data_IF_518809049570
#
_entry.id   IF_518809049570
#
_cell.length_a   1.000
_cell.length_b   1.000
_cell.length_c   1.000
_cell.angle_alpha   90.00
_cell.angle_beta   90.00
_cell.angle_gamma   90.00
#
_symmetry.space_group_name_H-M   'P 1'
#
loop_
_entity.id
_entity.type
_entity.pdbx_description
1 polymer ?
#
# COMPACT_ATOMS: atom_id res chain seq x y z
N UNK A 1 6.44 7.70 -18.29
CA UNK A 1 4.96 7.39 -18.23
C UNK A 1 5.02 6.94 -16.91
N UNK A 2 3.31 7.79 -16.35
CA UNK A 2 2.81 7.01 -15.20
C UNK A 2 2.37 6.24 -15.42
N UNK A 3 2.02 4.96 -14.77
CA UNK A 3 1.21 3.49 -14.53
C UNK A 3 0.26 4.02 -14.39
N UNK A 4 -0.93 4.15 -14.84
CA UNK A 4 -2.26 4.25 -14.76
C UNK A 4 -2.96 2.73 -14.68
N UNK A 5 -3.71 2.48 -12.94
CA UNK A 5 -4.06 1.42 -13.10
C UNK A 5 -6.07 0.69 -14.00
N UNK A 6 -6.34 -0.11 -13.98
CA UNK A 6 -7.38 0.30 -14.63
C UNK A 6 -8.72 0.38 -13.74
N UNK A 7 -9.51 1.60 -13.96
CA UNK A 7 -10.73 2.14 -13.72
C UNK A 7 -11.49 0.92 -13.00
N UNK A 8 -12.88 0.75 -12.62
CA UNK A 8 -14.06 -0.01 -12.58
C UNK A 8 -14.37 -0.06 -13.18
N UNK A 9 -14.56 0.97 -14.36
CA UNK A 9 -15.80 1.55 -15.37
C UNK A 9 -14.68 0.71 -16.88
N UNK A 10 -13.62 0.76 -16.44
CA UNK A 10 -12.19 -0.54 -17.66
C UNK A 10 -12.36 -1.65 -17.29
N UNK A 11 -12.80 -1.83 -16.15
CA UNK A 11 -13.02 -3.23 -15.76
C UNK A 11 -14.35 -4.22 -16.05
N UNK A 12 -15.41 -3.60 -15.76
CA UNK A 12 -16.70 -3.60 -16.19
C UNK A 12 -17.26 -3.56 -17.87
N UNK A 13 -16.29 -2.70 -18.71
CA UNK A 13 -16.22 -2.79 -19.97
C UNK A 13 -15.36 -4.15 -20.54
N UNK A 14 -14.49 -4.06 -19.64
CA UNK A 14 -13.49 -5.59 -20.31
C UNK A 14 -14.51 -6.96 -20.01
N UNK A 15 -15.23 -7.05 -18.66
CA UNK A 15 -16.53 -7.94 -18.41
C UNK A 15 -17.66 -8.46 -19.32
N UNK A 16 -18.45 -7.50 -19.78
CA UNK A 16 -19.14 -7.32 -21.04
C UNK A 16 -18.67 -7.94 -21.95
N UNK A 17 -17.79 -7.13 -22.71
CA UNK A 17 -16.72 -7.12 -24.08
C UNK A 17 -16.42 -8.31 -24.20
N UNK A 18 -16.00 -9.33 -23.19
CA UNK A 18 -15.57 -10.71 -22.89
C UNK A 18 -16.18 -11.52 -23.36
N UNK A 19 -17.66 -11.44 -22.42
CA UNK A 19 -18.89 -11.92 -22.32
C UNK A 19 -19.71 -12.28 -23.61
N UNK A 20 -19.26 -11.24 -24.52
CA UNK A 20 -20.30 -10.86 -25.54
C UNK A 20 -18.89 -11.75 -26.78
N UNK A 21 -17.74 -12.18 -26.38
CA UNK A 21 -16.69 -13.22 -27.15
C UNK A 21 -15.59 -12.12 -27.78
N UNK A 22 -15.50 -10.75 -27.57
CA UNK A 22 -14.55 -9.70 -27.95
C UNK A 22 -13.01 -10.52 -27.94
N UNK A 23 -12.36 -10.14 -28.89
CA UNK A 23 -11.24 -10.72 -28.85
C UNK A 23 -10.36 -9.51 -28.16
N UNK A 24 -9.38 -9.95 -26.93
CA UNK A 24 -8.70 -9.14 -26.36
C UNK A 24 -7.78 -7.81 -26.65
N UNK A 25 -7.80 -7.80 -28.37
CA UNK A 25 -7.27 -6.72 -28.60
C UNK A 25 -8.55 -5.41 -28.78
N UNK A 26 -9.24 -5.82 -29.48
CA UNK A 26 -10.60 -5.39 -29.37
C UNK A 26 -11.37 -4.68 -27.89
N UNK A 27 -11.27 -5.32 -27.43
CA UNK A 27 -11.05 -4.88 -25.54
C UNK A 27 -10.47 -4.01 -25.31
N UNK A 28 -8.86 -3.88 -26.12
CA UNK A 28 -8.16 -3.10 -25.58
C UNK A 28 -8.05 -1.49 -26.35
N UNK A 29 -8.90 -1.81 -27.58
CA UNK A 29 -9.32 -0.73 -28.18
C UNK A 29 -10.30 0.07 -27.55
N UNK A 30 -11.30 -0.24 -27.34
CA UNK A 30 -12.76 -0.31 -26.72
C UNK A 30 -12.13 0.78 -25.48
N UNK A 31 -11.36 0.46 -24.48
CA UNK A 31 -10.99 0.96 -23.27
C UNK A 31 -9.77 1.74 -23.30
N UNK A 32 -9.38 1.75 -25.08
CA UNK A 32 -7.97 3.12 -25.23
C UNK A 32 -6.81 2.56 -24.06
N UNK A 33 -7.00 1.16 -24.14
CA UNK A 33 -5.40 0.29 -23.74
C UNK A 33 -4.86 -0.65 -24.16
N UNK A 34 -3.16 -0.62 -23.97
CA UNK A 34 -2.39 -1.84 -24.61
C UNK A 34 -3.30 -3.25 -24.36
N UNK A 35 -2.97 -4.18 -25.22
CA UNK A 35 -3.59 -5.46 -25.49
C UNK A 35 -3.09 -6.04 -24.07
N UNK A 36 -1.69 -5.82 -24.05
CA UNK A 36 -0.75 -6.49 -22.90
C UNK A 36 -1.26 -6.39 -21.46
N UNK A 37 -2.10 -5.09 -21.20
CA UNK A 37 -2.63 -4.89 -20.24
C UNK A 37 -4.05 -5.18 -20.13
N UNK A 38 -4.72 -5.43 -20.67
CA UNK A 38 -6.30 -6.59 -20.73
C UNK A 38 -5.76 -8.21 -20.77
N UNK A 39 -4.80 -8.37 -21.51
CA UNK A 39 -4.27 -9.70 -21.44
C UNK A 39 -4.18 -10.13 -19.83
N UNK A 40 -3.25 -8.98 -18.99
CA UNK A 40 -2.42 -9.20 -17.56
C UNK A 40 -3.59 -9.28 -16.76
N UNK A 41 -4.58 -8.22 -17.05
CA UNK A 41 -5.78 -8.32 -16.00
C UNK A 41 -6.80 -9.41 -15.72
N UNK A 42 -7.14 -10.14 -17.42
CA UNK A 42 -7.66 -11.44 -17.33
C UNK A 42 -6.95 -12.63 -16.50
N UNK A 43 -6.08 -12.86 -16.89
CA UNK A 43 -4.83 -13.78 -16.65
C UNK A 43 -4.72 -13.66 -14.99
N UNK A 44 -4.97 -12.44 -14.09
CA UNK A 44 -4.62 -12.26 -12.94
C UNK A 44 -5.81 -12.65 -11.95
N UNK A 45 -7.07 -12.32 -12.79
CA UNK A 45 -8.33 -11.55 -12.42
C UNK A 45 -9.46 -13.33 -12.68
N UNK A 46 -9.03 -13.63 -13.62
CA UNK A 46 -9.92 -15.34 -14.02
C UNK A 46 -10.17 -16.38 -12.86
N UNK A 47 -11.69 -16.95 -12.59
CA UNK A 47 -11.71 -17.80 -12.05
C UNK A 47 -11.33 -18.95 -13.08
N UNK A 48 -11.81 -19.90 -11.90
CA UNK A 48 -11.20 -21.36 -12.12
C UNK A 48 -12.00 -21.84 -13.78
N UNK A 49 -13.46 -21.25 -14.00
CA UNK A 49 -14.24 -21.53 -15.28
C UNK A 49 -13.98 -20.92 -16.23
N UNK A 50 -12.80 -20.17 -16.38
CA UNK A 50 -12.27 -19.03 -17.27
C UNK A 50 -13.48 -17.51 -17.42
N UNK A 51 -14.27 -17.37 -16.46
CA UNK A 51 -15.28 -16.13 -16.28
C UNK A 51 -14.26 -14.81 -15.66
N UNK A 52 -14.64 -14.02 -15.95
CA UNK A 52 -14.23 -12.72 -15.50
C UNK A 52 -15.12 -12.07 -14.43
N UNK A 53 -14.77 -11.48 -13.43
CA UNK A 53 -15.76 -10.30 -13.32
C UNK A 53 -14.84 -9.32 -12.05
N UNK A 54 -15.82 -8.65 -12.96
CA UNK A 54 -15.06 -6.65 -12.64
C UNK A 54 -14.70 -6.85 -10.97
N UNK A 55 -16.34 -6.91 -10.00
CA UNK A 55 -16.14 -6.37 -9.23
C UNK A 55 -15.14 -7.45 -8.27
N UNK A 56 -14.97 -8.51 -8.51
CA UNK A 56 -13.78 -9.62 -8.36
C UNK A 56 -12.38 -9.52 -7.89
N UNK A 57 -12.16 -8.83 -9.59
CA UNK A 57 -10.99 -8.00 -9.87
C UNK A 57 -10.63 -7.00 -9.19
N UNK A 58 -11.68 -5.94 -8.93
CA UNK A 58 -11.38 -4.90 -8.55
C UNK A 58 -10.72 -5.35 -6.80
N UNK A 59 -11.87 -6.18 -6.30
CA UNK A 59 -11.25 -6.57 -4.72
C UNK A 59 -10.17 -7.48 -4.48
N UNK A 60 -10.10 -8.01 -5.48
CA UNK A 60 -8.51 -8.70 -5.64
C UNK A 60 -7.14 -8.33 -5.93
N UNK A 61 -7.31 -6.65 -6.59
CA UNK A 61 -6.40 -6.02 -6.81
C UNK A 61 -6.25 -4.81 -5.66
N UNK A 62 -7.45 -4.61 -5.03
CA UNK A 62 -7.35 -3.70 -3.27
C UNK A 62 -6.69 -4.30 -2.57
N UNK A 63 -6.25 -5.99 -2.42
CA UNK A 63 -6.53 -7.04 -1.08
C UNK A 63 -4.35 -6.70 -1.72
N UNK A 64 -4.37 -7.25 -2.78
CA UNK A 64 -2.54 -6.95 -3.52
C UNK A 64 -2.22 -5.76 -3.09
N UNK A 65 -3.08 -5.02 -3.36
CA UNK A 65 -2.22 -3.55 -3.42
C UNK A 65 -1.87 -3.02 -1.53
N UNK A 66 -3.13 -3.51 -0.48
CA UNK A 66 -2.60 -3.26 0.63
C UNK A 66 -1.73 -4.58 1.27
N UNK A 67 -1.46 -5.46 0.11
CA UNK A 67 -0.35 -6.64 0.78
C UNK A 67 0.74 -6.26 0.29
N UNK A 68 1.20 -5.76 -1.05
CA UNK A 68 2.28 -4.81 -1.54
C UNK A 68 2.91 -3.40 -0.20
N UNK A 69 2.08 -2.84 0.27
CA UNK A 69 2.56 -1.79 1.19
C UNK A 69 3.26 -2.40 2.67
N UNK A 70 4.21 -1.79 2.56
CA UNK A 70 5.23 -1.98 3.41
C UNK A 70 4.47 -1.95 4.92
N UNK A 71 4.49 -2.38 5.79
CA UNK A 71 4.05 -2.86 7.06
C UNK A 71 4.47 -1.17 8.03
N UNK A 72 3.94 -0.80 8.60
CA UNK A 72 4.16 0.79 9.38
C UNK A 72 5.19 0.86 10.28
N UNK A 73 6.15 1.44 10.26
CA UNK A 73 7.68 0.55 11.94
C UNK A 73 7.05 0.94 12.60
N UNK A 74 6.09 2.29 13.00
CA UNK A 74 5.93 2.74 13.97
C UNK A 74 3.71 2.27 13.96
N UNK A 75 3.92 0.91 14.62
CA UNK A 75 2.61 0.81 14.79
C UNK A 75 2.22 1.18 16.43
N UNK A 76 0.94 1.76 16.67
CA UNK A 76 0.58 1.61 18.34
C UNK A 76 0.58 0.35 19.23
N UNK A 77 1.29 0.05 20.08
CA UNK A 77 1.32 -0.78 21.03
C UNK A 77 2.27 -1.95 20.56
N UNK A 78 3.38 -1.57 19.68
CA UNK A 78 4.75 -1.82 19.26
C UNK A 78 6.14 -1.54 20.20
N UNK A 79 6.60 -2.43 20.50
CA UNK A 79 7.64 -2.25 21.48
C UNK A 79 8.52 -1.07 20.58
N UNK A 80 8.56 -0.68 19.64
CA UNK A 80 9.05 0.37 18.73
C UNK A 80 8.52 1.93 19.08
N UNK A 81 7.36 2.00 18.86
CA UNK A 81 5.95 2.32 19.09
C UNK A 81 6.39 3.22 20.75
N UNK A 82 6.38 2.24 21.69
CA UNK A 82 5.94 2.89 23.24
C UNK A 82 7.57 3.50 23.29
N UNK A 83 9.06 2.76 22.99
CA UNK A 83 10.17 3.29 22.84
C UNK A 83 10.30 5.11 22.44
N UNK A 84 9.47 5.30 21.16
CA UNK A 84 9.53 6.59 20.72
C UNK A 84 8.68 7.40 21.21
N UNK A 85 7.52 6.90 21.72
CA UNK A 85 6.71 7.81 22.91
C UNK A 85 7.73 7.87 23.93
N UNK A 86 8.28 7.22 24.93
CA UNK A 86 9.01 7.38 25.72
C UNK A 86 10.08 8.49 25.75
N UNK A 87 10.67 8.20 24.61
CA UNK A 87 11.82 9.58 24.50
C UNK A 87 11.02 10.81 24.02
N UNK A 88 10.12 11.00 23.25
CA UNK A 88 9.44 12.09 22.71
C UNK A 88 9.35 12.41 24.48
N UNK A 89 8.21 12.18 25.12
CA UNK A 89 7.92 12.60 26.36
C UNK A 89 8.92 12.90 27.21
N UNK A 90 10.04 12.61 27.19
CA UNK A 90 11.46 12.93 27.48
C UNK A 90 12.21 14.45 26.69
N UNK A 91 10.93 14.77 26.13
CA UNK A 91 11.23 16.03 25.67
C UNK A 91 12.60 15.98 24.12
N UNK A 92 13.47 14.74 23.70
CA UNK A 92 13.92 14.72 22.53
C UNK A 92 13.26 14.87 21.52
N UNK A 93 13.95 15.58 20.28
CA UNK A 93 13.68 15.29 18.97
C UNK A 93 13.37 14.69 18.19
N UNK A 94 12.66 14.60 17.32
CA UNK A 94 12.73 13.67 15.94
C UNK A 94 14.21 13.53 15.96
N UNK A 95 14.62 13.97 15.39
CA UNK A 95 16.26 14.08 14.72
C UNK A 95 17.08 13.48 15.60
N UNK A 96 17.03 13.72 17.19
CA UNK A 96 17.96 13.26 18.27
C UNK A 96 17.54 11.65 18.09
N UNK A 97 15.97 11.26 18.58
CA UNK A 97 15.40 9.66 18.73
C UNK A 97 15.98 9.04 17.29
N UNK A 98 15.93 9.68 15.87
CA UNK A 98 16.34 8.85 14.84
C UNK A 98 18.10 8.77 14.68
N UNK A 99 18.84 9.66 15.30
CA UNK A 99 20.44 9.37 15.58
C UNK A 99 20.45 8.28 16.46
N UNK A 100 19.61 8.29 17.63
CA UNK A 100 19.83 7.48 18.64
C UNK A 100 20.32 5.92 18.40
N UNK A 101 20.15 5.54 17.78
CA UNK A 101 19.77 3.64 17.81
C UNK A 101 21.23 3.69 16.99
N UNK A 102 21.72 4.31 16.40
CA UNK A 102 22.81 4.07 15.38
C UNK A 102 24.27 4.23 16.68
N UNK A 103 24.10 4.75 17.69
CA UNK A 103 24.84 4.67 19.14
C UNK A 103 25.00 3.81 20.14
N UNK A 104 23.38 2.87 20.03
CA UNK A 104 23.40 2.08 20.96
C UNK A 104 23.17 0.63 20.54
N UNK A 105 24.67 -0.13 21.00
CA UNK A 105 25.23 -1.18 20.96
C UNK A 105 24.06 -2.60 21.56
N UNK A 106 23.09 -2.22 21.11
CA UNK A 106 21.81 -2.88 21.73
C UNK A 106 21.19 -4.08 20.19
N UNK A 107 21.11 -4.94 20.24
CA UNK A 107 21.02 -5.71 18.97
C UNK A 107 19.75 -6.03 19.11
N UNK A 108 18.36 -6.07 19.37
CA UNK A 108 17.30 -5.76 19.61
C UNK A 108 16.87 -4.00 18.75
N UNK A 109 17.68 -3.65 18.92
CA UNK A 109 17.79 -1.57 18.36
C UNK A 109 18.01 -1.57 16.89
N UNK A 110 19.23 -2.22 16.80
CA UNK A 110 19.78 -2.21 15.52
C UNK A 110 18.84 -2.19 14.32
N UNK A 111 17.44 -3.09 14.35
CA UNK A 111 16.48 -3.27 12.97
C UNK A 111 15.59 -2.11 13.71
N UNK A 112 15.36 -1.37 14.52
CA UNK A 112 14.18 -0.67 14.76
C UNK A 112 14.86 1.03 14.62
N UNK A 113 15.97 1.14 13.69
CA UNK A 113 16.27 2.40 13.16
C UNK A 113 14.75 2.88 12.28
N UNK A 114 14.68 4.22 12.96
CA UNK A 114 13.33 4.82 12.67
C UNK A 114 13.88 6.21 11.98
N UNK A 115 13.55 7.04 10.54
CA UNK A 115 13.68 8.04 10.51
C UNK A 115 12.85 8.95 10.76
N UNK A 116 13.44 10.11 11.22
CA UNK A 116 12.79 11.42 11.59
C UNK A 116 10.79 11.37 10.97
N UNK A 117 10.91 11.53 9.66
CA UNK A 117 9.61 11.94 9.23
C UNK A 117 8.96 10.46 9.29
N UNK A 118 8.93 9.11 9.83
CA UNK A 118 8.13 8.05 10.58
C UNK A 118 7.50 8.57 11.46
N UNK A 119 8.57 9.46 12.46
CA UNK A 119 8.21 10.08 13.83
C UNK A 119 7.30 10.73 13.99
N UNK A 120 7.10 11.75 12.67
CA UNK A 120 6.84 12.82 13.06
C UNK A 120 4.83 12.29 12.10
N UNK A 121 5.00 11.51 11.48
CA UNK A 121 4.03 10.71 10.44
C UNK A 121 2.94 9.88 11.80
N UNK A 122 4.10 9.26 13.29
CA UNK A 122 3.64 8.87 13.72
C UNK A 122 2.84 9.86 14.59
N UNK A 123 3.04 10.62 15.22
CA UNK A 123 2.77 12.03 16.17
C UNK A 123 1.12 11.98 15.26
N UNK A 124 1.54 12.98 14.05
CA UNK A 124 0.33 13.16 13.65
C UNK A 124 -0.89 12.63 13.29
N UNK A 125 -0.73 11.26 13.21
CA UNK A 125 -1.73 10.00 13.01
C UNK A 125 -2.16 10.21 14.76
N UNK A 126 -1.67 10.34 15.64
CA UNK A 126 -2.27 10.40 16.84
C UNK A 126 -3.03 11.65 17.34
N UNK A 127 -4.09 11.02 18.01
CA UNK A 127 -5.33 12.30 18.38
C UNK A 127 -4.72 13.43 19.17
N UNK A 128 -5.13 14.70 18.99
CA UNK A 128 -4.54 15.70 19.33
C UNK A 128 -4.51 15.75 21.04
N UNK A 129 -3.49 15.28 21.74
CA UNK A 129 -3.13 15.67 23.29
C UNK A 129 -1.75 15.83 23.38
N UNK A 130 -1.64 15.21 24.66
CA UNK A 130 -0.09 15.30 25.13
C UNK A 130 1.19 15.60 24.37
N UNK A 131 1.23 14.99 23.25
CA UNK A 131 2.36 14.80 22.33
C UNK A 131 1.98 15.91 20.99
N UNK A 132 1.08 15.74 20.50
CA UNK A 132 0.57 16.62 19.34
C UNK A 132 0.33 17.96 20.03
N UNK A 133 0.85 19.05 20.36
CA UNK A 133 0.11 20.48 20.53
C UNK A 133 0.25 21.51 19.84
#
# INVERSE_FOLDING_TARGET
MSYSELSVEERATIQVSHAQGLSLRRIACLINRSPSTVSREMRRNRDAAGSYSARVAQQRMKVRRQACRPMRKLLPGSERFELVIHMLRQRLSPEQIAGKPRGMNIPSLRDAYVCRETIYNAIYALPVGELRK
#
